data_IF_163194097725
#
_entry.id   IF_163194097725
#
_cell.length_a   1.000
_cell.length_b   1.000
_cell.length_c   1.000
_cell.angle_alpha   90.00
_cell.angle_beta   90.00
_cell.angle_gamma   90.00
#
_symmetry.space_group_name_H-M   'P 1'
#
loop_
_entity.id
_entity.type
_entity.pdbx_description
1 polymer ?
#
# COMPACT_ATOMS: atom_id res chain seq x y z
N UNK A 1 -7.82 -12.24 -41.20
CA UNK A 1 -8.15 -12.52 -39.82
C UNK A 1 -8.03 -11.13 -38.47
N UNK A 2 -8.82 -10.74 -37.99
CA UNK A 2 -8.22 -10.33 -36.83
C UNK A 2 -7.83 -10.79 -35.68
N UNK A 3 -6.10 -10.65 -35.48
CA UNK A 3 -6.11 -11.13 -33.93
C UNK A 3 -6.14 -10.05 -33.09
N UNK A 4 -6.38 -10.31 -31.93
CA UNK A 4 -6.28 -9.75 -30.36
C UNK A 4 -5.08 -9.48 -29.55
N UNK A 5 -4.70 -8.45 -28.77
CA UNK A 5 -4.00 -8.53 -27.50
C UNK A 5 -4.63 -8.30 -26.69
N UNK A 6 -4.33 -9.26 -25.74
CA UNK A 6 -4.98 -9.14 -24.28
C UNK A 6 -3.78 -8.11 -23.54
N UNK A 7 -4.82 -6.90 -23.37
CA UNK A 7 -3.86 -6.09 -21.92
C UNK A 7 -5.14 -6.14 -21.22
N UNK A 8 -3.89 -5.55 -20.03
CA UNK A 8 -4.28 -5.69 -18.60
C UNK A 8 -4.97 -4.25 -18.13
N UNK A 9 -5.91 -3.57 -18.02
CA UNK A 9 -6.87 -2.80 -17.92
C UNK A 9 -5.79 -1.82 -16.82
N UNK A 10 -5.31 -2.42 -15.45
CA UNK A 10 -4.91 -1.55 -14.48
C UNK A 10 -3.43 -0.87 -14.89
N UNK A 11 -2.69 -1.53 -15.76
CA UNK A 11 -1.30 -0.94 -16.20
C UNK A 11 -0.88 -0.70 -17.24
N UNK A 12 -1.83 -1.36 -18.41
CA UNK A 12 -1.91 -1.54 -19.79
C UNK A 12 -0.81 -2.79 -20.25
N UNK A 13 -0.32 -3.27 -19.41
CA UNK A 13 0.63 -4.63 -19.84
C UNK A 13 -0.04 -5.43 -20.70
N UNK A 14 0.50 -5.99 -22.13
CA UNK A 14 0.02 -6.78 -22.71
C UNK A 14 0.33 -8.08 -22.23
N UNK A 15 -0.86 -9.56 -21.65
CA UNK A 15 -0.27 -10.42 -20.99
C UNK A 15 -0.46 -11.80 -21.75
N UNK A 16 -1.08 -11.47 -22.89
CA UNK A 16 -0.82 -12.47 -24.09
C UNK A 16 -1.68 -11.92 -25.40
N UNK A 17 -2.01 -12.88 -26.53
CA UNK A 17 -2.48 -12.42 -27.68
C UNK A 17 -3.03 -13.84 -28.10
N UNK A 18 -4.59 -13.34 -28.65
CA UNK A 18 -4.96 -14.57 -29.05
C UNK A 18 -5.62 -14.64 -30.64
N UNK A 19 -6.32 -15.82 -31.39
CA UNK A 19 -6.30 -16.04 -32.95
C UNK A 19 -4.78 -16.71 -33.67
N UNK A 20 -4.51 -17.61 -34.27
CA UNK A 20 -5.88 -18.65 -34.58
C UNK A 20 -4.65 -19.86 -35.33
N UNK A 21 -5.09 -20.47 -35.39
CA UNK A 21 -4.74 -21.75 -36.79
C UNK A 21 -5.75 -22.03 -37.90
N UNK A 22 -5.65 -21.39 -39.22
CA UNK A 22 -6.17 -21.96 -40.10
C UNK A 22 -5.38 -23.70 -40.32
N UNK A 23 -5.88 -24.50 -39.54
CA UNK A 23 -5.39 -26.25 -39.49
C UNK A 23 -7.03 -26.65 -39.78
N UNK A 24 -7.14 -27.17 -40.90
CA UNK A 24 -8.36 -27.64 -41.06
C UNK A 24 -9.40 -28.77 -39.91
N UNK A 25 -8.12 -28.92 -38.70
CA UNK A 25 -8.84 -29.54 -37.71
C UNK A 25 -8.91 -28.57 -36.15
N UNK A 26 -8.54 -27.38 -36.50
CA UNK A 26 -9.01 -26.38 -35.50
C UNK A 26 -10.62 -25.93 -34.99
N UNK A 27 -10.87 -26.67 -33.71
CA UNK A 27 -12.40 -26.61 -33.80
C UNK A 27 -12.82 -25.15 -33.67
N UNK A 28 -14.23 -25.07 -33.36
CA UNK A 28 -14.81 -23.76 -32.83
C UNK A 28 -14.34 -22.18 -32.62
N UNK A 29 -14.43 -21.48 -33.16
CA UNK A 29 -13.91 -19.98 -32.85
C UNK A 29 -13.95 -19.60 -31.67
N UNK A 30 -13.19 -19.27 -30.74
CA UNK A 30 -13.33 -18.73 -29.24
C UNK A 30 -14.16 -17.53 -29.37
N UNK A 31 -15.37 -18.03 -27.97
CA UNK A 31 -16.30 -17.11 -28.04
C UNK A 31 -15.72 -15.39 -27.66
N UNK A 32 -16.14 -14.27 -28.20
CA UNK A 32 -15.56 -12.81 -27.86
C UNK A 32 -15.90 -12.96 -26.65
N UNK A 33 -14.70 -12.48 -25.60
CA UNK A 33 -14.06 -12.40 -24.41
C UNK A 33 -15.37 -11.21 -24.14
N UNK A 34 -16.59 -11.93 -22.58
CA UNK A 34 -17.17 -11.29 -21.94
C UNK A 34 -16.42 -9.77 -21.44
N UNK A 35 -17.13 -8.73 -21.26
CA UNK A 35 -16.42 -7.44 -21.21
C UNK A 35 -16.49 -7.33 -19.92
N UNK A 36 -16.54 -8.22 -18.80
CA UNK A 36 -16.57 -7.94 -17.10
C UNK A 36 -15.10 -8.49 -16.91
N UNK A 37 -14.32 -9.36 -17.62
CA UNK A 37 -12.75 -9.76 -17.71
C UNK A 37 -11.97 -8.13 -16.78
N UNK A 38 -10.60 -8.05 -16.24
CA UNK A 38 -10.01 -7.13 -16.18
C UNK A 38 -8.77 -6.48 -16.97
N UNK A 39 -9.46 -7.19 -18.24
CA UNK A 39 -8.60 -7.29 -19.48
C UNK A 39 -9.68 -6.37 -21.00
N UNK A 40 -8.79 -5.56 -21.63
CA UNK A 40 -8.81 -5.24 -22.63
C UNK A 40 -8.14 -5.70 -24.17
N UNK A 41 -9.19 -6.32 -24.95
CA UNK A 41 -8.58 -6.83 -26.45
C UNK A 41 -8.88 -6.32 -27.48
N UNK A 42 -7.26 -5.42 -27.75
CA UNK A 42 -7.14 -4.52 -29.02
C UNK A 42 -6.91 -5.66 -29.86
N UNK A 43 -8.05 -4.92 -30.88
CA UNK A 43 -7.99 -5.76 -32.28
C UNK A 43 -6.14 -5.22 -32.82
N UNK A 44 -5.60 -6.06 -33.68
CA UNK A 44 -4.37 -6.45 -34.05
C UNK A 44 -4.21 -7.45 -35.65
N UNK A 45 -3.47 -6.54 -36.33
CA UNK A 45 -3.45 -7.09 -37.67
C UNK A 45 -2.43 -7.81 -38.62
N UNK A 46 -1.41 -6.26 -37.98
CA UNK A 46 0.04 -5.74 -38.29
C UNK A 46 1.28 -6.83 -37.70
N UNK A 47 1.86 -7.13 -38.57
CA UNK A 47 3.38 -7.63 -37.75
C UNK A 47 3.85 -6.61 -37.07
N UNK A 48 4.01 -6.88 -35.90
CA UNK A 48 4.56 -6.15 -34.54
C UNK A 48 6.25 -6.67 -35.03
N UNK A 49 6.69 -5.51 -35.49
CA UNK A 49 8.07 -5.17 -35.45
C UNK A 49 8.58 -4.23 -34.26
N UNK A 50 9.15 -5.38 -33.87
CA UNK A 50 9.68 -4.56 -32.29
C UNK A 50 11.17 -4.05 -33.08
N UNK A 51 11.68 -3.16 -32.40
CA UNK A 51 12.77 -2.29 -32.49
C UNK A 51 13.89 -2.62 -31.83
N UNK A 52 13.28 -3.20 -30.93
CA UNK A 52 14.48 -4.04 -29.66
C UNK A 52 13.96 -5.18 -29.12
N UNK A 53 15.21 -5.87 -29.31
CA UNK A 53 14.42 -6.97 -28.24
C UNK A 53 14.24 -7.44 -26.52
N UNK A 54 13.55 -7.82 -26.26
CA UNK A 54 12.84 -8.11 -24.73
C UNK A 54 14.69 -8.07 -24.30
N UNK A 55 14.54 -7.47 -23.03
CA UNK A 55 15.14 -8.42 -22.08
C UNK A 55 14.70 -8.56 -20.93
N UNK A 56 14.84 -9.29 -19.91
CA UNK A 56 14.67 -9.87 -18.74
C UNK A 56 13.56 -9.31 -17.44
N UNK A 57 14.00 -7.84 -18.13
CA UNK A 57 12.92 -6.61 -17.45
C UNK A 57 11.76 -6.18 -17.99
N UNK A 58 11.85 -6.32 -19.48
CA UNK A 58 10.79 -5.74 -20.29
C UNK A 58 9.36 -5.89 -20.20
N UNK A 59 8.48 -5.53 -20.48
CA UNK A 59 7.37 -5.90 -20.23
C UNK A 59 6.70 -5.24 -21.47
N UNK A 60 5.95 -6.06 -21.93
CA UNK A 60 5.16 -5.48 -23.71
C UNK A 60 3.94 -4.68 -23.03
N UNK A 61 3.93 -3.22 -23.49
CA UNK A 61 2.54 -2.34 -22.90
C UNK A 61 2.35 -1.94 -23.99
N UNK A 62 1.30 -1.14 -24.34
CA UNK A 62 -0.05 -0.83 -25.97
C UNK A 62 0.48 1.16 -25.33
N UNK A 63 0.67 1.56 -26.28
CA UNK A 63 1.24 2.74 -25.92
C UNK A 63 0.46 3.48 -26.96
N UNK A 64 0.38 2.97 -28.25
CA UNK A 64 -0.39 3.41 -29.75
C UNK A 64 0.42 2.41 -30.77
N UNK A 65 1.03 1.70 -30.21
CA UNK A 65 1.56 0.57 -30.91
C UNK A 65 1.82 -0.81 -29.58
N UNK A 66 2.09 -1.98 -29.78
CA UNK A 66 2.84 -2.63 -29.02
C UNK A 66 4.42 -2.79 -28.83
N UNK A 67 5.10 -2.00 -27.00
CA UNK A 67 6.11 -1.40 -27.20
C UNK A 67 7.27 -1.49 -25.83
N UNK A 68 8.05 -2.35 -26.01
CA UNK A 68 8.92 -3.00 -24.67
C UNK A 68 9.35 -1.86 -23.83
N UNK A 69 8.31 -1.81 -22.75
CA UNK A 69 8.76 -1.01 -21.74
C UNK A 69 9.91 -1.68 -20.88
N UNK A 70 11.50 -1.74 -20.69
CA UNK A 70 12.24 -2.00 -19.32
C UNK A 70 11.23 -1.28 -17.82
N UNK A 71 10.96 -2.44 -17.46
CA UNK A 71 10.55 -2.37 -15.93
C UNK A 71 12.14 -1.98 -15.06
N UNK A 72 12.00 -1.06 -14.19
CA UNK A 72 13.29 -1.05 -13.27
C UNK A 72 13.09 -2.12 -12.48
N UNK A 73 14.47 -2.87 -12.47
CA UNK A 73 14.98 -3.98 -11.75
C UNK A 73 14.17 -4.60 -10.17
N UNK A 74 13.53 -5.72 -10.29
CA UNK A 74 13.26 -5.83 -9.08
C UNK A 74 13.17 -5.32 -7.86
N UNK A 75 14.94 -5.51 -7.84
CA UNK A 75 15.68 -4.97 -6.32
C UNK A 75 15.41 -3.22 -5.76
N UNK A 76 15.17 -2.52 -7.61
CA UNK A 76 15.19 -0.95 -7.12
C UNK A 76 13.07 -1.11 -6.54
N UNK A 77 12.81 -1.48 -7.42
CA UNK A 77 10.68 -1.65 -6.91
C UNK A 77 11.27 -2.21 -5.67
N UNK A 78 11.90 -3.09 -4.74
CA UNK A 78 11.71 -3.29 -3.70
C UNK A 78 12.22 -2.18 -3.11
N UNK A 79 13.37 -1.71 -2.95
CA UNK A 79 13.59 -0.53 -2.71
C UNK A 79 12.77 0.52 -2.37
N UNK A 80 12.36 1.30 -3.24
CA UNK A 80 11.14 2.41 -3.37
C UNK A 80 10.08 1.48 -2.51
N UNK A 81 9.40 0.53 -2.86
CA UNK A 81 8.25 -0.24 -1.65
C UNK A 81 8.60 -0.59 -0.42
N UNK A 82 9.62 -0.78 -0.14
CA UNK A 82 10.50 -0.20 1.62
C UNK A 82 10.75 0.66 1.91
N UNK A 83 11.08 1.61 1.45
CA UNK A 83 10.48 2.91 1.67
C UNK A 83 9.38 4.03 1.86
N UNK A 84 7.88 3.20 1.14
CA UNK A 84 6.77 3.76 1.02
C UNK A 84 6.31 2.91 2.61
N UNK A 85 6.78 1.70 2.66
CA UNK A 85 6.45 1.19 4.18
C UNK A 85 6.50 2.17 5.42
N UNK A 86 7.77 2.15 5.15
CA UNK A 86 8.53 3.11 6.40
C UNK A 86 7.62 4.52 6.13
N UNK A 87 7.14 4.90 5.19
CA UNK A 87 6.03 6.13 5.20
C UNK A 87 5.06 5.97 5.62
N UNK A 88 4.05 4.67 5.28
CA UNK A 88 3.54 4.48 5.78
C UNK A 88 3.12 4.24 7.27
N UNK A 89 4.23 3.55 7.41
CA UNK A 89 4.15 3.64 9.36
C UNK A 89 4.68 5.00 10.25
N UNK A 90 5.47 5.67 9.67
CA UNK A 90 5.44 7.53 10.07
C UNK A 90 3.67 7.93 10.06
N UNK A 91 3.21 7.95 9.06
CA UNK A 91 1.86 8.13 8.70
C UNK A 91 0.79 7.77 9.39
N UNK A 92 0.98 6.59 9.53
CA UNK A 92 -0.29 5.59 10.78
C UNK A 92 0.53 5.93 11.97
N UNK A 93 1.49 6.21 12.74
CA UNK A 93 1.98 7.01 14.20
C UNK A 93 1.82 7.89 14.02
N UNK A 94 1.70 9.16 13.08
CA UNK A 94 1.66 10.47 13.29
C UNK A 94 -0.34 10.85 13.17
N UNK A 95 -1.15 9.52 13.26
CA UNK A 95 -2.34 9.76 13.13
C UNK A 95 -3.16 10.06 14.47
N UNK A 96 -3.88 8.78 14.53
CA UNK A 96 -4.35 8.92 15.91
C UNK A 96 -4.58 7.10 16.67
N UNK A 97 -4.75 7.39 17.73
CA UNK A 97 -4.90 5.99 18.32
C UNK A 97 -6.41 5.68 19.42
N UNK A 98 -7.07 4.72 19.43
CA UNK A 98 -8.50 4.49 19.99
C UNK A 98 -8.04 4.54 21.56
N UNK A 99 -8.78 4.88 22.23
CA UNK A 99 -8.54 5.36 23.94
C UNK A 99 -10.34 5.38 24.57
N UNK A 100 -10.61 4.23 25.48
CA UNK A 100 -12.08 4.59 25.64
C UNK A 100 -13.09 4.34 24.20
N UNK A 101 -14.19 5.05 23.63
CA UNK A 101 -14.72 5.80 22.67
C UNK A 101 -14.38 6.38 21.91
N UNK A 102 -13.10 7.13 22.03
CA UNK A 102 -12.36 8.08 21.42
C UNK A 102 -11.44 7.82 20.57
N UNK A 103 -10.69 8.89 19.47
CA UNK A 103 -9.55 8.67 19.06
C UNK A 103 -9.14 10.23 19.86
N UNK A 104 -7.54 9.88 19.94
CA UNK A 104 -6.57 10.65 20.51
C UNK A 104 -5.80 11.09 19.50
N UNK A 105 -5.57 12.28 19.15
CA UNK A 105 -4.54 12.95 18.07
C UNK A 105 -3.27 12.26 18.49
N UNK A 106 -1.97 12.25 17.30
CA UNK A 106 -0.68 11.63 17.61
C UNK A 106 -0.17 12.23 16.30
N UNK A 107 -0.26 13.76 16.21
CA UNK A 107 0.30 14.44 15.14
C UNK A 107 1.87 14.89 16.04
N UNK A 108 2.29 15.22 15.75
CA UNK A 108 3.65 15.84 16.14
C UNK A 108 3.39 16.55 17.22
N UNK A 109 2.76 17.67 17.65
CA UNK A 109 2.28 18.30 18.75
C UNK A 109 1.07 17.39 19.51
N UNK A 110 0.43 16.94 19.65
CA UNK A 110 0.21 15.97 20.24
C UNK A 110 0.59 15.13 21.27
N UNK A 111 1.58 14.65 20.40
CA UNK A 111 2.35 13.27 20.80
C UNK A 111 3.65 13.96 21.57
N UNK A 112 4.30 15.61 21.50
CA UNK A 112 4.92 16.26 21.83
C UNK A 112 4.59 16.27 23.54
N UNK A 113 3.05 16.61 23.62
CA UNK A 113 2.34 17.18 24.67
C UNK A 113 2.36 15.54 25.63
N UNK A 114 1.74 14.90 24.76
CA UNK A 114 1.85 13.33 25.79
C UNK A 114 3.01 13.11 26.34
N UNK A 115 4.53 12.75 25.45
CA UNK A 115 5.17 12.68 25.93
C UNK A 115 5.95 13.83 27.03
N UNK A 116 5.57 15.09 27.01
CA UNK A 116 5.80 15.55 27.95
C UNK A 116 4.95 15.21 29.80
N UNK A 117 3.96 15.19 29.45
CA UNK A 117 3.09 14.71 30.58
C UNK A 117 3.86 13.81 31.07
N UNK A 118 3.98 12.66 30.65
CA UNK A 118 4.54 10.95 30.51
C UNK A 118 5.54 11.21 31.10
N UNK A 119 6.69 12.31 30.78
CA UNK A 119 8.19 12.26 31.50
C UNK A 119 7.68 13.45 32.59
N UNK A 120 6.83 14.09 32.94
CA UNK A 120 6.82 14.65 34.28
C UNK A 120 6.41 13.91 35.11
N UNK A 121 4.99 12.95 34.56
CA UNK A 121 4.86 11.91 35.87
C UNK A 121 5.85 10.98 36.45
N UNK A 122 6.66 10.79 35.41
CA UNK A 122 7.49 9.72 35.59
C UNK A 122 8.63 10.71 36.56
N UNK A 123 9.21 11.34 36.60
CA UNK A 123 10.10 12.22 37.17
C UNK A 123 9.18 12.61 39.02
N UNK A 124 8.41 13.66 39.24
CA UNK A 124 7.24 13.60 40.13
C UNK A 124 6.42 12.99 40.63
N UNK A 125 6.07 11.76 39.88
CA UNK A 125 5.07 10.69 40.06
C UNK A 125 3.65 11.91 40.35
N UNK A 126 3.26 12.55 40.00
CA UNK A 126 2.03 13.06 40.01
C UNK A 126 1.99 13.77 38.25
N UNK A 127 0.79 14.88 38.07
CA UNK A 127 0.59 15.43 37.18
C UNK A 127 1.16 17.13 37.15
N UNK A 128 1.80 17.56 36.42
CA UNK A 128 2.10 18.60 36.41
C UNK A 128 1.24 19.77 37.18
N UNK A 129 1.29 20.73 37.78
CA UNK A 129 0.28 21.68 38.46
C UNK A 129 -0.43 22.87 37.04
N UNK A 130 -1.50 22.90 37.59
CA UNK A 130 -2.70 22.90 36.82
C UNK A 130 -3.03 22.16 35.60
N UNK A 131 -2.89 20.65 35.40
CA UNK A 131 -3.29 19.67 34.41
C UNK A 131 -4.69 19.57 34.97
N UNK A 132 -5.54 19.96 33.35
CA UNK A 132 -7.11 19.74 33.42
C UNK A 132 -7.81 18.19 33.82
N UNK A 133 -7.06 17.61 33.91
CA UNK A 133 -7.47 16.32 34.32
C UNK A 133 -8.55 15.78 33.18
N UNK A 134 -8.31 15.92 32.36
CA UNK A 134 -8.90 15.67 30.79
C UNK A 134 -7.47 16.24 29.71
N UNK A 135 -8.02 15.07 28.72
CA UNK A 135 -7.41 14.80 27.48
C UNK A 135 -8.20 15.72 26.42
N UNK A 136 -7.65 16.57 25.11
CA UNK A 136 -8.89 16.85 24.39
C UNK A 136 -8.44 15.35 22.84
N UNK A 137 -9.92 15.35 22.55
CA UNK A 137 -9.80 14.38 21.84
C UNK A 137 -9.82 14.44 19.97
N UNK A 138 -9.92 13.84 19.07
CA UNK A 138 -9.44 14.13 17.89
C UNK A 138 -10.87 14.79 17.32
N UNK A 139 -11.88 14.64 18.01
CA UNK A 139 -13.32 15.38 17.65
C UNK A 139 -13.10 17.12 18.43
N UNK A 140 -12.58 17.10 19.00
CA UNK A 140 -12.65 18.44 20.00
C UNK A 140 -13.35 18.04 21.28
N UNK A 141 -13.15 17.07 21.62
CA UNK A 141 -14.60 16.77 22.53
C UNK A 141 -13.33 16.36 23.74
N UNK A 142 -13.99 16.23 24.97
CA UNK A 142 -12.71 15.67 26.11
C UNK A 142 -13.23 14.23 26.89
N UNK A 143 -12.25 13.20 27.48
CA UNK A 143 -11.90 12.38 28.20
C UNK A 143 -11.63 12.38 29.27
N UNK A 144 -11.97 12.03 30.43
CA UNK A 144 -11.54 12.19 32.02
C UNK A 144 -10.62 11.57 32.35
N UNK A 145 -9.20 12.27 32.85
CA UNK A 145 -7.92 11.61 33.05
C UNK A 145 -7.72 11.74 34.80
N UNK A 146 -8.93 11.56 35.59
CA UNK A 146 -8.93 11.78 37.07
C UNK A 146 -7.75 11.74 37.72
N UNK A 147 -6.99 10.69 37.81
CA UNK A 147 -5.68 10.43 38.13
C UNK A 147 -4.32 9.71 37.18
N UNK A 148 -3.40 9.54 37.78
CA UNK A 148 -2.47 8.88 36.82
C UNK A 148 -2.30 7.39 36.41
N UNK A 149 -3.26 7.46 36.99
CA UNK A 149 -3.70 5.62 36.42
C UNK A 149 -4.44 5.98 35.35
N UNK A 150 -5.26 6.45 34.48
CA UNK A 150 -5.70 6.86 33.66
C UNK A 150 -4.93 7.88 32.87
N UNK A 151 -4.28 8.39 32.81
CA UNK A 151 -3.42 8.84 31.68
C UNK A 151 -2.26 7.62 31.11
N UNK A 152 -1.84 6.92 32.30
CA UNK A 152 -0.76 5.63 32.09
C UNK A 152 -1.50 5.04 31.03
N UNK A 153 -3.00 4.48 31.80
CA UNK A 153 -3.68 3.71 30.35
C UNK A 153 -3.93 4.32 29.06
N UNK A 154 -4.03 5.77 28.80
CA UNK A 154 -4.39 6.40 27.40
C UNK A 154 -3.05 6.13 27.07
N UNK A 155 -1.83 6.37 27.56
CA UNK A 155 -0.21 6.05 26.89
C UNK A 155 0.03 4.87 26.61
N UNK A 156 -0.48 3.67 27.40
CA UNK A 156 -0.14 2.36 27.05
C UNK A 156 -1.19 1.88 25.99
N UNK A 157 -2.19 2.69 25.67
CA UNK A 157 -3.00 2.44 24.42
C UNK A 157 -2.39 3.23 23.09
N UNK A 158 -1.97 4.20 23.45
CA UNK A 158 -0.74 5.25 22.54
C UNK A 158 0.48 4.07 22.15
N UNK A 159 1.28 3.42 23.16
CA UNK A 159 1.89 2.92 22.85
C UNK A 159 1.88 1.13 21.85
N UNK A 160 0.76 0.65 22.27
CA UNK A 160 -0.06 -0.58 21.84
C UNK A 160 -0.13 -0.28 20.45
N UNK A 161 -1.35 1.29 20.14
CA UNK A 161 -1.31 1.28 18.60
C UNK A 161 0.37 1.16 17.92
N UNK A 162 1.52 1.49 18.31
CA UNK A 162 2.85 1.94 17.43
C UNK A 162 3.02 0.85 17.61
N UNK A 163 3.28 -0.40 18.43
CA UNK A 163 3.58 -1.71 18.32
C UNK A 163 2.80 -1.64 16.87
N UNK A 164 1.34 -2.23 17.25
CA UNK A 164 0.21 -2.79 15.84
C UNK A 164 0.92 -2.03 14.64
N UNK A 165 1.34 -1.23 14.49
CA UNK A 165 1.82 0.12 13.28
C UNK A 165 3.45 -0.59 12.79
N UNK A 166 3.79 -1.04 13.86
CA UNK A 166 5.48 -1.73 13.68
C UNK A 166 5.14 -3.02 13.15
N UNK A 167 4.53 -3.90 14.14
CA UNK A 167 4.05 -5.33 13.77
C UNK A 167 3.67 -5.55 11.94
N UNK A 168 2.39 -5.08 11.88
CA UNK A 168 2.20 -4.56 10.24
C UNK A 168 3.27 -4.37 8.98
N UNK A 169 4.07 -3.21 9.45
CA UNK A 169 5.24 -2.75 8.59
C UNK A 169 6.41 -4.08 8.51
N UNK A 170 6.58 -4.58 9.34
CA UNK A 170 7.58 -5.49 9.13
C UNK A 170 6.74 -7.05 8.48
N UNK A 171 5.44 -7.30 8.60
CA UNK A 171 4.94 -8.35 7.93
C UNK A 171 5.07 -8.00 6.25
N UNK A 172 4.69 -6.41 6.23
CA UNK A 172 4.51 -5.94 4.28
C UNK A 172 6.08 -5.98 4.21
N UNK A 173 7.22 -5.59 4.74
CA UNK A 173 8.69 -6.31 4.63
C UNK A 173 8.85 -7.49 4.23
N UNK A 174 8.45 -8.84 5.16
CA UNK A 174 8.30 -9.68 4.42
C UNK A 174 7.83 -10.29 4.02
N UNK A 175 6.31 -9.56 3.43
CA UNK A 175 5.70 -9.73 1.81
C UNK A 175 6.73 -9.51 0.92
N UNK A 176 7.46 -8.31 1.09
CA UNK A 176 8.37 -7.62 -0.01
C UNK A 176 9.31 -8.48 -0.31
N UNK A 177 9.93 -9.34 1.08
CA UNK A 177 11.01 -10.07 0.66
C UNK A 177 10.99 -10.98 -0.20
N UNK A 178 9.41 -11.86 -0.23
CA UNK A 178 9.02 -12.72 -0.80
C UNK A 178 8.63 -12.41 -2.07
N UNK A 179 8.56 -10.98 -2.35
CA UNK A 179 7.72 -10.99 -4.05
C UNK A 179 8.87 -11.36 -5.20
N UNK A 180 8.37 -12.07 -5.99
CA UNK A 180 9.21 -12.50 -7.36
C UNK A 180 9.06 -11.61 -8.64
N UNK A 181 7.77 -10.83 -8.53
CA UNK A 181 7.64 -9.84 -9.94
C UNK A 181 7.19 -8.96 -9.38
N UNK A 182 7.63 -7.95 -10.39
CA UNK A 182 6.58 -6.29 -10.38
C UNK A 182 5.56 -5.90 -9.46
N UNK A 183 4.13 -6.85 -9.97
CA UNK A 183 3.30 -7.13 -9.68
C UNK A 183 2.70 -7.33 -8.47
N UNK A 184 3.55 -8.73 -7.83
CA UNK A 184 3.45 -8.84 -6.13
C UNK A 184 4.29 -7.53 -5.57
N UNK A 185 5.25 -6.94 -5.95
CA UNK A 185 5.28 -5.80 -5.13
C UNK A 185 4.56 -4.35 -5.32
N UNK A 186 4.05 -4.09 -6.41
CA UNK A 186 2.71 -3.60 -6.54
C UNK A 186 1.47 -4.00 -5.47
N UNK A 187 1.08 -5.11 -5.40
CA UNK A 187 0.62 -5.01 -4.86
C UNK A 187 0.15 -4.92 -3.14
N UNK A 188 1.54 -4.90 -2.80
CA UNK A 188 1.92 -4.64 -1.28
C UNK A 188 1.51 -3.15 -1.20
N UNK A 189 -0.01 -3.24 0.09
CA UNK A 189 -0.92 -1.98 0.23
C UNK A 189 -0.65 -1.70 2.18
N UNK A 190 -0.34 -0.71 2.54
CA UNK A 190 -0.39 -0.59 3.85
C UNK A 190 -1.52 -1.76 4.77
#
# INVERSE_FOLDING_TARGET
MTQFLIKRKSDGVIIGACGQPDALDAGPAAQPPDETSEHEFIPWQERIAFSAAPTSTSVLRFQEAPVWVEMAPLDELKGRKNAQINQWRSAANQSTFPFGDKLIDCDALSRSDIDAVANHIGLFGKFPDGFPMAWKTADNDYIPLPDVEAFKAMYRAMTAQGTANFDRSEALKVALGNATDAAEVAAIAW
#
